data_IF_683584420540
#
_entry.id   IF_683584420540
#
_cell.length_a   1.000
_cell.length_b   1.000
_cell.length_c   1.000
_cell.angle_alpha   90.00
_cell.angle_beta   90.00
_cell.angle_gamma   90.00
#
_symmetry.space_group_name_H-M   'P 1'
#
loop_
_entity.id
_entity.type
_entity.pdbx_description
1 polymer ?
#
# COMPACT_ATOMS: atom_id res chain seq x y z
N UNK A 1 3.49 13.25 10.32
CA UNK A 1 3.68 12.76 8.94
C UNK A 1 2.96 13.71 8.40
N UNK A 2 3.81 14.22 7.49
CA UNK A 2 3.49 15.81 6.48
C UNK A 2 2.98 14.50 5.08
N UNK A 3 1.70 14.36 4.35
CA UNK A 3 1.75 13.77 3.50
C UNK A 3 1.58 14.61 2.32
N UNK A 4 2.05 14.13 1.06
CA UNK A 4 2.01 14.85 -0.18
C UNK A 4 2.74 13.84 -0.82
N UNK A 5 2.05 14.55 -2.63
CA UNK A 5 2.50 13.14 -3.09
C UNK A 5 3.57 12.95 -4.08
N UNK A 6 4.75 13.52 -3.56
CA UNK A 6 5.66 13.18 -3.98
C UNK A 6 6.33 12.11 -2.90
N UNK A 7 6.03 12.57 -1.37
CA UNK A 7 5.99 11.43 -0.55
C UNK A 7 5.26 10.56 -0.78
N UNK A 8 4.50 10.14 -1.10
CA UNK A 8 3.89 8.97 -1.47
C UNK A 8 4.10 8.16 -2.19
N UNK A 9 5.04 8.79 -3.73
CA UNK A 9 5.55 8.47 -4.49
C UNK A 9 7.17 7.51 -4.01
N UNK A 10 7.50 8.61 -3.14
CA UNK A 10 8.96 8.08 -2.35
C UNK A 10 8.69 6.40 -1.77
N UNK A 11 7.44 6.72 -0.95
CA UNK A 11 6.85 5.68 -0.20
C UNK A 11 6.30 4.08 -1.31
N UNK A 12 6.19 4.63 -2.28
CA UNK A 12 5.76 3.31 -3.38
C UNK A 12 7.71 2.80 -3.59
N UNK A 13 8.38 3.55 -3.97
CA UNK A 13 10.26 3.50 -4.44
C UNK A 13 11.05 2.56 -3.40
N UNK A 14 10.47 3.17 -1.88
CA UNK A 14 10.81 2.29 -0.84
C UNK A 14 9.95 1.13 -0.78
N UNK A 15 9.03 0.59 -0.66
CA UNK A 15 8.21 -0.34 -0.75
C UNK A 15 8.55 -1.68 -2.02
N UNK A 16 8.80 -0.77 -2.92
CA UNK A 16 9.28 -1.75 -4.28
C UNK A 16 10.69 -2.06 -4.02
N UNK A 17 11.52 -1.41 -3.49
CA UNK A 17 12.64 -1.86 -3.23
C UNK A 17 12.76 -2.72 -2.02
N UNK A 18 12.34 -2.83 -1.04
CA UNK A 18 12.01 -3.58 0.38
C UNK A 18 11.25 -5.23 -0.39
N UNK A 19 10.58 -4.89 -1.66
CA UNK A 19 9.79 -6.41 -1.98
C UNK A 19 10.99 -7.21 -2.61
N UNK A 20 11.56 -6.52 -3.69
CA UNK A 20 12.80 -6.95 -4.14
C UNK A 20 13.76 -7.93 -2.97
N UNK A 21 14.64 -7.07 -2.50
CA UNK A 21 15.43 -7.31 -1.19
C UNK A 21 14.27 -8.16 -0.69
N UNK A 22 13.38 -8.66 -0.11
CA UNK A 22 12.84 -9.29 0.12
C UNK A 22 12.87 -10.79 -0.36
N UNK A 23 12.63 -10.68 -1.63
CA UNK A 23 12.71 -11.70 -2.67
C UNK A 23 13.87 -12.04 -2.74
N UNK A 24 14.68 -11.09 -2.80
CA UNK A 24 16.03 -11.76 -2.77
C UNK A 24 16.79 -12.44 -1.45
N UNK A 25 16.67 -12.24 -0.26
CA UNK A 25 16.90 -12.71 0.78
C UNK A 25 16.10 -14.41 1.10
N UNK A 26 14.91 -14.31 0.64
CA UNK A 26 14.30 -15.49 0.71
C UNK A 26 15.23 -16.24 -0.56
N UNK A 27 15.53 -16.14 -1.79
CA UNK A 27 15.89 -16.74 -2.51
C UNK A 27 17.47 -17.77 -1.88
N UNK A 28 18.28 -16.42 -1.14
CA UNK A 28 19.49 -16.38 -0.66
C UNK A 28 19.75 -17.40 0.56
N UNK A 29 18.38 -17.56 1.12
CA UNK A 29 18.49 -17.95 2.68
C UNK A 29 18.35 -17.28 4.08
N UNK A 30 18.28 -15.85 3.73
CA UNK A 30 18.84 -14.87 4.08
C UNK A 30 17.68 -14.68 5.42
N UNK A 31 18.17 -13.92 6.53
CA UNK A 31 16.77 -12.83 7.17
C UNK A 31 15.54 -12.56 6.88
N UNK A 32 14.34 -12.63 6.67
CA UNK A 32 13.26 -11.73 5.88
C UNK A 32 12.26 -11.77 7.16
N UNK A 33 12.53 -12.03 8.39
CA UNK A 33 11.05 -11.76 8.71
C UNK A 33 11.09 -10.44 9.77
N UNK A 34 12.14 -9.96 10.17
CA UNK A 34 12.37 -8.03 10.27
C UNK A 34 11.76 -7.39 8.85
N UNK A 35 12.54 -7.79 8.04
CA UNK A 35 12.24 -6.94 6.92
C UNK A 35 10.82 -6.85 5.93
N UNK A 36 9.95 -8.18 6.46
CA UNK A 36 8.83 -8.55 6.69
C UNK A 36 7.61 -7.93 6.97
N UNK A 37 7.95 -7.93 8.44
CA UNK A 37 7.09 -7.24 9.59
C UNK A 37 6.80 -5.45 9.16
N UNK A 38 8.72 -4.99 8.85
CA UNK A 38 8.77 -3.43 8.37
C UNK A 38 7.76 -3.37 7.29
N UNK A 39 8.14 -3.62 6.06
CA UNK A 39 7.60 -3.68 5.01
C UNK A 39 5.87 -3.60 4.76
N UNK A 40 5.20 -4.29 6.27
CA UNK A 40 3.64 -4.67 6.15
C UNK A 40 3.11 -3.60 7.12
N UNK A 41 4.29 -3.15 8.07
CA UNK A 41 3.69 -2.02 8.74
C UNK A 41 3.72 -0.87 8.05
N UNK A 42 4.75 -0.40 7.39
CA UNK A 42 5.03 0.16 6.29
C UNK A 42 3.71 0.67 4.93
N UNK A 43 3.64 -0.61 4.36
CA UNK A 43 2.42 -0.89 3.55
C UNK A 43 1.07 -0.73 4.54
N UNK A 44 0.62 -1.06 5.78
CA UNK A 44 -0.66 -0.58 6.10
C UNK A 44 -0.73 0.65 6.19
N UNK A 45 0.48 1.03 6.56
CA UNK A 45 0.33 2.68 7.18
C UNK A 45 -0.07 3.50 5.73
N UNK A 46 0.64 3.30 4.98
CA UNK A 46 0.34 4.04 3.74
C UNK A 46 -0.97 3.81 2.76
N UNK A 47 -1.89 2.70 3.02
CA UNK A 47 -3.05 2.22 2.55
C UNK A 47 -4.06 3.33 3.59
N UNK A 48 -3.55 3.37 4.79
CA UNK A 48 -4.36 4.09 5.75
C UNK A 48 -4.65 5.29 5.54
N UNK A 49 -3.22 6.12 4.72
CA UNK A 49 -3.49 7.34 4.41
C UNK A 49 -3.88 7.75 3.28
N UNK A 50 -4.07 6.75 2.01
CA UNK A 50 -4.92 6.54 0.93
C UNK A 50 -6.08 6.84 1.55
N UNK A 51 -6.61 5.49 2.34
CA UNK A 51 -8.28 5.23 2.21
C UNK A 51 -8.66 6.33 3.35
N UNK A 52 -8.30 6.64 4.36
CA UNK A 52 -9.05 7.83 5.41
C UNK A 52 -8.69 9.19 4.81
N UNK A 53 -8.09 9.56 4.52
CA UNK A 53 -7.25 10.86 3.88
C UNK A 53 -7.29 11.33 2.62
N UNK A 54 -6.22 10.58 1.56
CA UNK A 54 -6.69 10.87 -0.15
C UNK A 54 -7.75 10.48 -0.60
N UNK A 55 -8.00 9.25 -0.61
CA UNK A 55 -9.63 9.01 -1.46
C UNK A 55 -10.96 9.90 -0.88
N UNK A 56 -11.06 9.82 0.29
CA UNK A 56 -12.18 10.92 0.50
C UNK A 56 -12.36 11.94 0.34
N UNK A 57 -11.18 12.31 -0.20
CA UNK A 57 -11.08 13.99 -1.04
C UNK A 57 -11.63 13.75 -2.44
N UNK A 58 -11.60 12.44 -2.99
CA UNK A 58 -12.45 12.36 -4.04
C UNK A 58 -13.49 12.41 -4.37
N UNK A 59 -14.66 13.16 -5.04
CA UNK A 59 -15.74 13.51 -4.97
C UNK A 59 -16.55 13.26 -5.67
N UNK A 60 -16.17 12.85 -7.11
CA UNK A 60 -16.80 12.74 -8.44
C UNK A 60 -17.03 11.32 -8.48
N UNK A 61 -18.04 10.96 -9.22
CA UNK A 61 -18.95 9.42 -9.07
C UNK A 61 -17.32 8.66 -9.93
N UNK A 62 -16.73 8.84 -10.59
CA UNK A 62 -15.65 8.26 -11.02
C UNK A 62 -14.37 7.98 -10.45
N UNK A 63 -14.14 9.29 -9.66
CA UNK A 63 -13.18 9.22 -9.22
C UNK A 63 -13.17 8.39 -7.75
N UNK A 64 -14.11 8.12 -7.39
CA UNK A 64 -14.81 7.52 -6.45
C UNK A 64 -14.84 5.85 -6.99
N UNK A 65 -15.15 5.56 -7.73
CA UNK A 65 -15.39 4.25 -8.30
C UNK A 65 -13.76 3.99 -8.90
N UNK A 66 -12.93 4.72 -9.17
CA UNK A 66 -11.16 4.43 -9.32
C UNK A 66 -11.04 4.38 -7.83
N UNK A 67 -10.92 4.91 -7.10
CA UNK A 67 -10.96 4.77 -5.41
C UNK A 67 -11.40 3.41 -4.97
N UNK A 68 -12.73 3.11 -5.00
CA UNK A 68 -12.62 1.34 -4.64
C UNK A 68 -12.30 0.59 -5.32
N UNK A 69 -11.67 0.66 -7.03
CA UNK A 69 -10.51 -0.13 -7.43
C UNK A 69 -9.48 -0.29 -7.05
N UNK A 70 -8.40 0.92 -6.15
CA UNK A 70 -7.52 0.74 -5.54
C UNK A 70 -7.61 0.09 -4.05
N UNK A 71 -8.92 0.59 -3.39
CA UNK A 71 -9.22 -0.47 -1.85
C UNK A 71 -9.55 -2.21 -2.72
N UNK A 72 -9.86 -2.43 -3.54
CA UNK A 72 -10.32 -3.81 -3.83
C UNK A 72 -8.31 -4.10 -4.17
N UNK A 73 -7.75 -3.55 -4.52
CA UNK A 73 -5.94 -4.00 -5.22
C UNK A 73 -5.42 -4.04 -3.45
N UNK A 74 -5.73 -2.96 -2.59
CA UNK A 74 -4.97 -2.73 -1.48
C UNK A 74 -5.26 -4.11 -0.99
N UNK A 75 -6.68 -4.81 -0.85
CA UNK A 75 -7.14 -6.50 -0.14
C UNK A 75 -6.68 -7.57 -0.60
N UNK A 76 -5.96 -7.14 -2.04
CA UNK A 76 -5.62 -8.21 -2.72
C UNK A 76 -3.62 -7.92 -2.36
N UNK A 77 -2.83 -7.11 -2.40
CA UNK A 77 -1.81 -7.67 -1.76
C UNK A 77 -1.54 -7.27 -0.72
N UNK A 78 -2.17 -6.90 0.60
CA UNK A 78 -2.41 -7.49 1.87
C UNK A 78 -3.02 -8.88 1.97
N UNK A 79 -3.65 -9.57 1.17
CA UNK A 79 -4.08 -10.92 0.90
C UNK A 79 -2.44 -11.86 0.76
N UNK A 80 -1.60 -11.01 -0.44
CA UNK A 80 -0.59 -11.96 -0.72
C UNK A 80 0.71 -11.37 0.25
N UNK A 81 0.81 -10.64 0.98
CA UNK A 81 1.71 -10.88 2.41
C UNK A 81 1.28 -11.30 3.11
N UNK A 82 -0.06 -11.84 3.84
CA UNK A 82 -0.39 -12.31 5.01
C UNK A 82 0.46 -14.34 3.99
N UNK A 83 0.06 -14.23 2.84
CA UNK A 83 0.60 -15.98 2.22
C UNK A 83 2.02 -15.82 1.81
N UNK A 84 2.81 -14.45 1.90
CA UNK A 84 4.18 -14.68 2.28
C UNK A 84 4.08 -15.11 3.51
N UNK A 85 4.03 -14.28 4.71
CA UNK A 85 4.00 -14.61 6.28
C UNK A 85 4.02 -16.37 6.21
N UNK A 86 2.71 -16.63 6.05
CA UNK A 86 2.76 -18.10 5.68
C UNK A 86 3.28 -19.15 5.32
N UNK A 87 4.13 -19.03 4.32
CA UNK A 87 5.51 -19.62 4.03
C UNK A 87 6.29 -19.52 4.42
N UNK A 88 6.60 -18.47 4.76
CA UNK A 88 8.12 -18.07 5.32
C UNK A 88 7.77 -19.46 6.75
N UNK A 89 6.74 -18.91 7.57
CA UNK A 89 6.63 -19.87 9.15
C UNK A 89 6.49 -21.01 8.55
N UNK A 90 6.06 -21.44 8.15
CA UNK A 90 5.98 -22.76 7.26
C UNK A 90 7.04 -23.46 7.45
N UNK A 91 7.86 -22.86 6.39
CA UNK A 91 9.14 -23.67 5.66
C UNK A 91 8.75 -23.68 4.11
N UNK A 92 8.00 -23.44 3.72
CA UNK A 92 7.68 -23.42 1.88
C UNK A 92 7.69 -21.78 1.36
N UNK A 93 9.06 -22.01 1.19
CA UNK A 93 9.96 -20.69 0.83
C UNK A 93 9.59 -20.64 -0.63
N UNK A 94 9.10 -21.65 -1.39
CA UNK A 94 8.76 -22.09 -3.02
C UNK A 94 7.83 -20.87 -3.35
N UNK A 95 6.73 -21.28 -1.98
CA UNK A 95 5.55 -20.41 -2.02
C UNK A 95 5.84 -18.89 -1.65
N UNK A 96 6.90 -18.74 -0.87
CA UNK A 96 6.50 -17.43 -0.06
C UNK A 96 7.65 -16.55 -1.37
N UNK A 97 8.50 -17.28 -2.04
CA UNK A 97 9.02 -16.81 -2.95
C UNK A 97 7.82 -16.35 -4.79
N UNK A 98 7.02 -17.29 -4.71
CA UNK A 98 6.21 -17.16 -5.48
C UNK A 98 5.39 -15.98 -5.24
N UNK A 99 4.92 -15.91 -3.85
CA UNK A 99 3.99 -14.68 -3.63
C UNK A 99 4.65 -13.63 -3.17
N UNK A 100 5.86 -12.87 -3.26
CA UNK A 100 6.72 -11.92 -3.16
C UNK A 100 6.78 -11.44 -4.47
N UNK A 101 6.94 -12.51 -5.45
CA UNK A 101 6.95 -12.09 -6.78
C UNK A 101 5.64 -11.55 -7.73
N UNK A 102 4.34 -12.27 -7.23
CA UNK A 102 2.77 -11.63 -7.18
C UNK A 102 2.93 -10.63 -6.81
N UNK A 103 2.96 -9.95 -5.68
CA UNK A 103 3.33 -9.06 -5.27
C UNK A 103 4.05 -7.62 -5.74
N UNK A 104 5.16 -8.25 -6.11
CA UNK A 104 5.63 -6.85 -6.95
C UNK A 104 5.30 -6.30 -8.18
N UNK A 105 4.85 -7.57 -8.77
CA UNK A 105 3.80 -7.33 -9.57
C UNK A 105 2.71 -6.53 -9.53
N UNK A 106 1.81 -6.79 -8.67
CA UNK A 106 0.41 -6.19 -8.43
C UNK A 106 0.75 -4.71 -8.15
N UNK A 107 1.78 -4.90 -6.97
CA UNK A 107 2.46 -3.74 -6.50
C UNK A 107 2.56 -2.62 -7.61
N UNK A 108 4.01 -3.15 -8.20
CA UNK A 108 4.19 -2.11 -9.31
C UNK A 108 2.77 -1.55 -10.01
N UNK A 109 2.09 -2.28 -10.88
CA UNK A 109 0.80 -2.04 -11.31
C UNK A 109 -0.01 -0.78 -10.69
N UNK A 110 -0.22 -1.47 -9.40
CA UNK A 110 -0.78 -0.09 -8.51
C UNK A 110 -0.55 0.87 -8.16
N UNK A 111 0.65 1.13 -7.68
CA UNK A 111 1.38 2.23 -7.97
C UNK A 111 1.65 3.00 -9.22
N UNK A 112 1.76 2.76 -10.22
CA UNK A 112 1.83 3.15 -11.57
C UNK A 112 0.17 3.79 -11.61
N UNK A 113 -0.81 3.27 -11.34
CA UNK A 113 -1.83 3.61 -11.79
C UNK A 113 -2.54 4.24 -10.64
N UNK A 114 -2.24 4.43 -9.33
CA UNK A 114 -2.56 5.70 -8.90
C UNK A 114 -2.01 7.12 -8.69
N UNK A 115 -0.80 6.44 -8.91
CA UNK A 115 0.47 8.32 -9.62
C UNK A 115 -0.22 8.52 -10.57
N UNK A 116 -0.81 8.03 -11.78
CA UNK A 116 -1.69 8.74 -12.99
C UNK A 116 -2.79 8.90 -12.55
N UNK A 117 -3.67 8.92 -12.05
CA UNK A 117 -5.06 9.09 -11.22
C UNK A 117 -5.00 9.61 -9.69
N UNK A 118 -5.02 8.85 -8.69
CA UNK A 118 -5.62 9.46 -7.75
C UNK A 118 -4.85 10.30 -7.08
N UNK A 119 -3.38 10.31 -7.04
CA UNK A 119 -2.50 11.36 -6.80
C UNK A 119 -2.95 12.79 -6.95
N UNK A 120 -2.79 12.28 -8.92
CA UNK A 120 -3.22 13.70 -9.67
C UNK A 120 -4.08 14.63 -9.65
N UNK A 121 -5.28 13.70 -9.22
CA UNK A 121 -6.48 14.61 -9.34
C UNK A 121 -6.62 15.25 -7.83
N UNK A 122 -5.85 14.62 -6.38
CA UNK A 122 -5.26 15.28 -5.66
C UNK A 122 -4.98 16.42 -5.63
N UNK A 123 -3.73 16.50 -6.35
CA UNK A 123 -2.59 17.84 -6.09
C UNK A 123 -3.62 18.47 -7.19
N UNK A 124 -4.15 18.21 -8.30
CA UNK A 124 -5.32 19.45 -9.18
C UNK A 124 -5.93 20.49 -8.14
N UNK A 125 -6.46 19.40 -7.28
CA UNK A 125 -7.60 20.01 -6.27
C UNK A 125 -7.19 21.06 -5.27
N UNK A 126 -5.87 20.48 -4.40
CA UNK A 126 -5.02 21.20 -3.37
C UNK A 126 -4.42 22.33 -3.99
N UNK A 127 -4.16 22.49 -5.31
CA UNK A 127 -3.30 23.47 -5.99
C UNK A 127 -3.87 24.55 -6.16
N UNK A 128 -5.65 24.44 -6.55
CA UNK A 128 -6.70 25.18 -7.23
C UNK A 128 -7.45 25.91 -5.57
N UNK A 129 -7.28 25.23 -4.87
CA UNK A 129 -7.64 25.71 -3.05
C UNK A 129 -6.69 26.53 -2.07
N UNK A 130 -5.44 26.82 -2.81
CA UNK A 130 -4.45 27.51 -2.02
C UNK A 130 -3.97 27.23 -1.01
N UNK A 131 -4.18 25.83 -0.23
CA UNK A 131 -4.08 25.27 0.98
C UNK A 131 -2.81 24.40 0.24
N UNK A 132 -2.04 24.43 0.84
CA UNK A 132 -0.79 23.35 0.95
C UNK A 132 -1.09 22.20 0.80
N UNK A 133 -0.79 21.48 -0.07
CA UNK A 133 -1.43 20.12 0.16
C UNK A 133 -0.83 19.33 1.32
N UNK A 134 -0.71 19.20 2.04
CA UNK A 134 0.81 18.61 3.35
C UNK A 134 -0.52 18.85 4.16
N UNK A 135 -1.46 17.29 4.25
CA UNK A 135 -1.97 17.00 5.52
C UNK A 135 -1.15 16.66 6.47
N UNK A 136 -1.00 16.83 7.60
CA UNK A 136 -0.34 16.18 8.86
C UNK A 136 -1.15 14.97 9.29
N UNK A 137 -0.40 13.67 8.97
CA UNK A 137 -0.62 12.19 10.12
C UNK A 137 0.17 12.31 11.34
N UNK A 138 -0.74 12.27 12.28
CA UNK A 138 0.02 12.32 13.53
C UNK A 138 -0.14 10.80 14.18
N UNK A 139 -0.57 9.78 13.92
CA UNK A 139 -1.36 9.08 14.56
C UNK A 139 -0.06 7.86 14.20
N UNK A 140 -0.04 6.56 15.09
CA UNK A 140 -0.54 5.79 14.49
C UNK A 140 -1.27 4.86 13.73
N UNK A 141 -1.33 3.51 12.92
CA UNK A 141 -2.05 3.09 12.48
C UNK A 141 -3.18 2.40 13.93
N UNK A 142 -4.47 2.65 13.79
CA UNK A 142 -5.51 2.28 14.51
C UNK A 142 -5.58 0.79 15.02
N UNK A 143 -5.13 0.03 16.18
CA UNK A 143 -5.47 -0.88 16.75
C UNK A 143 -6.22 -2.18 15.93
N UNK A 144 -7.39 -1.71 15.70
CA UNK A 144 -8.36 -2.46 15.28
C UNK A 144 -8.51 -1.79 13.28
N UNK A 145 -7.96 -1.76 13.30
CA UNK A 145 -7.72 -0.86 11.78
C UNK A 145 -7.75 -2.14 10.64
N UNK A 146 -8.37 -2.13 9.79
CA UNK A 146 -8.90 -2.95 8.54
C UNK A 146 -8.89 -2.07 7.54
N UNK A 147 -8.43 -2.69 5.81
CA UNK A 147 -8.72 -1.51 5.07
C UNK A 147 -10.15 -1.70 4.45
N UNK A 148 -10.48 -1.12 4.05
CA UNK A 148 -11.86 -0.68 4.00
C UNK A 148 -12.67 -1.98 3.25
N UNK A 149 -11.75 -1.89 2.08
CA UNK A 149 -12.50 -3.87 1.42
C UNK A 149 -12.74 -4.40 2.60
N UNK A 150 -12.41 -4.94 3.06
CA UNK A 150 -12.23 -5.85 3.83
C UNK A 150 -13.48 -5.90 5.52
N UNK A 151 -13.57 -4.25 5.52
CA UNK A 151 -14.87 -3.44 6.55
C UNK A 151 -16.09 -3.70 6.05
N UNK A 152 -15.77 -3.38 4.22
CA UNK A 152 -17.55 -3.30 3.80
C UNK A 152 -18.21 -4.13 3.80
N UNK A 153 -17.56 -5.70 3.34
CA UNK A 153 -18.06 -6.83 3.03
C UNK A 153 -18.33 -7.97 4.86
N UNK A 154 -18.25 -6.96 6.09
CA UNK A 154 -18.29 -8.30 6.83
C UNK A 154 -17.60 -9.18 7.18
N UNK A 155 -16.03 -8.60 7.02
CA UNK A 155 -15.20 -9.53 7.18
C UNK A 155 -14.77 -9.57 9.32
#
# INVERSE_FOLDING_TARGET
MIVSEEKMKDEHRKMEADLRELRNRISDGGDVLGLLSELEERLKNHIYVEEEILFPSLTDEEENRIARGFEYEHAAILTLVDKIHRGISEGDMALALKKTESTLRLFSQHSRREEMTAYRSWTERTAGSGAKTERSFAGSLPKDWKCRFFRDRGA
#
